data_IF_728682990510
#
_entry.id   IF_728682990510
#
_cell.length_a   1.000
_cell.length_b   1.000
_cell.length_c   1.000
_cell.angle_alpha   90.00
_cell.angle_beta   90.00
_cell.angle_gamma   90.00
#
_symmetry.space_group_name_H-M   'P 1'
#
loop_
_entity.id
_entity.type
_entity.pdbx_description
1 polymer ?
#
# COMPACT_ATOMS: atom_id res chain seq x y z
N UNK A 1 -20.05 6.86 8.37
CA UNK A 1 -18.91 7.77 8.36
C UNK A 1 -18.08 7.12 6.71
N UNK A 2 -17.49 7.90 6.28
CA UNK A 2 -16.70 7.30 4.91
C UNK A 2 -16.01 6.30 5.59
N UNK A 3 -15.49 5.13 4.79
CA UNK A 3 -14.27 4.56 5.41
C UNK A 3 -13.24 4.70 5.25
N UNK A 4 -12.72 4.45 6.44
CA UNK A 4 -10.90 5.39 6.28
C UNK A 4 -10.07 4.74 4.72
N UNK A 5 -9.17 6.06 4.80
CA UNK A 5 -8.41 5.38 3.43
C UNK A 5 -7.42 4.84 4.18
N UNK A 6 -7.69 3.68 3.56
CA UNK A 6 -6.27 2.70 3.81
C UNK A 6 -5.47 2.53 3.11
N UNK A 7 -4.01 2.44 3.37
CA UNK A 7 -2.88 2.34 2.97
C UNK A 7 -1.64 1.07 3.48
N UNK A 8 -1.41 0.73 2.07
CA UNK A 8 -0.48 -0.88 2.56
C UNK A 8 0.71 -0.89 2.12
N UNK A 9 1.28 -1.46 2.65
CA UNK A 9 2.52 -1.68 2.81
C UNK A 9 3.24 -3.55 2.49
N UNK A 10 4.03 -3.56 0.99
CA UNK A 10 4.25 -5.05 0.87
C UNK A 10 5.38 -5.47 2.29
N UNK A 11 5.51 -6.50 2.51
CA UNK A 11 6.69 -6.78 3.78
C UNK A 11 6.64 -8.26 2.83
N UNK A 12 8.52 -8.63 2.49
CA UNK A 12 8.78 -9.56 2.45
C UNK A 12 9.42 -10.45 3.31
N UNK A 13 9.02 -11.62 3.85
CA UNK A 13 9.42 -11.90 5.58
C UNK A 13 10.44 -13.65 4.97
N UNK A 14 11.14 -13.49 6.13
CA UNK A 14 12.02 -14.68 6.24
C UNK A 14 10.48 -15.95 5.83
N UNK A 15 11.52 -17.27 5.55
CA UNK A 15 10.78 -18.21 5.57
C UNK A 15 10.42 -18.16 7.05
N UNK A 16 9.13 -18.78 7.63
CA UNK A 16 8.18 -19.84 8.30
C UNK A 16 7.91 -18.61 9.74
N UNK A 17 8.32 -17.46 9.18
CA UNK A 17 7.57 -15.79 9.58
C UNK A 17 5.98 -16.03 9.60
N UNK A 18 5.20 -16.16 10.92
CA UNK A 18 3.68 -16.22 11.02
C UNK A 18 2.95 -14.48 10.65
N UNK A 19 1.96 -14.68 10.10
CA UNK A 19 1.21 -13.72 10.34
C UNK A 19 1.07 -12.77 11.63
N UNK A 20 0.83 -13.47 12.49
CA UNK A 20 0.76 -12.97 14.23
C UNK A 20 2.53 -12.04 14.36
N UNK A 21 3.28 -12.52 13.72
CA UNK A 21 4.84 -12.34 14.44
C UNK A 21 4.95 -10.36 13.28
N UNK A 22 4.59 -10.68 11.41
CA UNK A 22 4.10 -9.82 11.10
C UNK A 22 3.17 -8.33 11.68
N UNK A 23 1.70 -9.25 12.40
CA UNK A 23 1.24 -7.71 13.13
C UNK A 23 1.45 -7.71 14.49
N UNK A 24 2.26 -8.40 15.46
CA UNK A 24 2.58 -7.55 16.36
C UNK A 24 4.10 -6.75 15.96
N UNK A 25 4.99 -7.16 15.35
CA UNK A 25 5.68 -5.82 15.05
C UNK A 25 5.43 -4.87 14.35
N UNK A 26 4.22 -5.22 13.09
CA UNK A 26 3.39 -3.34 12.81
C UNK A 26 2.57 -3.02 14.26
N UNK A 27 2.39 -3.70 14.71
CA UNK A 27 1.64 -2.88 16.21
C UNK A 27 2.54 -1.96 16.57
N UNK A 28 3.74 -3.05 17.49
CA UNK A 28 5.08 -2.39 17.76
C UNK A 28 5.07 -0.93 17.23
N UNK A 29 4.76 -0.34 15.94
CA UNK A 29 5.42 0.44 15.47
C UNK A 29 4.03 1.70 15.60
N UNK A 30 2.90 1.21 15.12
CA UNK A 30 1.78 2.44 14.57
C UNK A 30 1.07 1.93 16.06
N UNK A 31 1.02 0.84 16.44
CA UNK A 31 -0.20 0.77 17.51
C UNK A 31 -1.44 0.13 16.83
N UNK A 32 -2.18 -0.83 17.50
CA UNK A 32 -3.25 -1.22 17.47
C UNK A 32 -4.30 -1.01 16.21
N UNK A 33 -4.74 0.40 17.11
CA UNK A 33 -6.18 1.09 16.50
C UNK A 33 -5.47 1.83 15.10
N UNK A 34 -4.49 1.61 14.85
CA UNK A 34 -3.77 2.01 13.39
C UNK A 34 -3.97 0.98 12.45
N UNK A 35 -3.90 0.01 12.90
CA UNK A 35 -3.56 -1.10 12.07
C UNK A 35 -5.05 -1.63 11.20
N UNK A 36 -5.32 -1.93 10.24
CA UNK A 36 -6.17 -1.90 9.63
C UNK A 36 -6.70 -3.41 9.06
N UNK A 37 -5.08 -4.12 8.32
CA UNK A 37 -5.08 -5.11 8.63
C UNK A 37 -3.55 -5.61 7.99
N UNK A 38 -3.67 -7.03 8.39
CA UNK A 38 -2.37 -8.17 7.63
C UNK A 38 -2.84 -9.27 7.14
N UNK A 39 -2.26 -9.42 5.58
CA UNK A 39 -2.66 -10.67 4.94
C UNK A 39 -1.42 -10.84 4.61
N UNK A 40 -1.69 -12.51 4.04
CA UNK A 40 -0.30 -12.89 3.69
C UNK A 40 -1.10 -13.42 2.05
N UNK A 41 -0.34 -13.31 1.32
CA UNK A 41 -0.19 -13.45 0.05
C UNK A 41 0.07 -14.46 -0.95
N UNK A 42 0.78 -15.50 -0.17
CA UNK A 42 1.68 -16.54 -0.30
C UNK A 42 3.25 -16.41 -0.17
N UNK A 43 3.81 -17.56 -0.36
CA UNK A 43 5.27 -17.74 0.16
C UNK A 43 5.07 -16.99 1.45
N UNK A 44 6.37 -16.29 0.94
CA UNK A 44 6.94 -15.04 1.87
C UNK A 44 6.43 -13.21 1.86
N UNK A 45 5.42 -13.29 1.24
CA UNK A 45 4.71 -11.83 0.73
C UNK A 45 3.65 -11.57 1.80
N UNK A 46 3.63 -10.67 2.51
CA UNK A 46 2.41 -10.08 3.16
C UNK A 46 2.03 -8.61 3.07
N UNK A 47 1.18 -8.11 2.88
CA UNK A 47 0.65 -7.04 3.00
C UNK A 47 0.38 -6.50 4.48
N UNK A 48 0.32 -5.30 4.90
CA UNK A 48 0.11 -4.46 6.04
C UNK A 48 -0.67 -3.65 5.54
N UNK A 49 -2.13 -3.09 6.38
CA UNK A 49 -2.58 -2.20 5.74
C UNK A 49 -2.93 -1.58 6.95
N UNK A 50 -2.61 0.18 7.05
CA UNK A 50 -3.13 1.21 7.76
C UNK A 50 -3.78 2.31 7.67
N UNK A 51 -4.84 2.64 8.74
CA UNK A 51 -6.02 4.14 8.31
C UNK A 51 -5.64 5.07 8.51
N UNK A 52 -4.37 5.61 9.38
CA UNK A 52 -3.92 6.54 9.63
C UNK A 52 -2.71 7.21 8.71
N UNK A 53 -3.02 8.65 8.52
CA UNK A 53 -2.18 9.28 8.00
C UNK A 53 -0.42 9.38 8.72
N UNK A 54 -1.05 9.32 9.89
CA UNK A 54 0.72 9.28 11.04
C UNK A 54 1.24 7.77 10.82
N UNK A 55 0.42 6.89 10.84
CA UNK A 55 0.98 5.55 10.81
C UNK A 55 1.59 5.58 9.37
N UNK A 56 0.84 5.82 8.32
CA UNK A 56 1.72 6.07 7.34
C UNK A 56 2.92 6.46 7.28
N UNK A 57 3.11 7.74 7.50
CA UNK A 57 4.20 8.80 7.84
C UNK A 57 5.59 7.72 8.88
N UNK A 58 5.15 7.36 9.90
CA UNK A 58 5.97 6.29 11.05
C UNK A 58 6.57 5.07 10.26
N UNK A 59 5.37 4.74 9.63
CA UNK A 59 6.14 3.26 8.59
C UNK A 59 6.91 3.42 7.45
N UNK A 60 6.79 4.73 6.46
CA UNK A 60 7.50 5.22 5.95
C UNK A 60 9.16 5.66 6.24
N UNK A 61 9.29 6.63 6.99
CA UNK A 61 10.33 7.19 7.74
C UNK A 61 11.05 5.65 8.56
N UNK A 62 10.42 4.85 9.12
CA UNK A 62 11.42 3.55 9.72
C UNK A 62 11.65 2.63 8.99
N UNK A 63 10.58 2.60 7.55
CA UNK A 63 11.10 2.02 6.04
C UNK A 63 11.85 0.70 6.04
N UNK A 64 11.10 -0.07 7.15
CA UNK A 64 11.49 -1.23 7.54
C UNK A 64 10.59 -2.20 8.77
N UNK A 65 10.18 -3.33 9.25
CA UNK A 65 9.84 -4.02 9.63
C UNK A 65 10.24 -4.93 10.66
N UNK A 66 10.90 -4.77 11.80
CA UNK A 66 11.65 -5.93 12.70
C UNK A 66 10.90 -7.39 12.79
N UNK A 67 11.50 -8.01 12.00
CA UNK A 67 11.15 -9.94 12.54
C UNK A 67 12.10 -10.45 12.98
N UNK A 68 12.19 -11.39 14.27
CA UNK A 68 12.82 -11.22 15.19
C UNK A 68 14.34 -10.49 15.22
N UNK A 69 15.49 -10.96 14.53
CA UNK A 69 16.76 -10.59 14.64
C UNK A 69 17.20 -9.62 13.45
N UNK A 70 16.23 -9.90 12.26
CA UNK A 70 15.95 -9.18 11.12
C UNK A 70 15.32 -8.33 10.78
N UNK A 71 15.67 -7.09 10.08
CA UNK A 71 15.07 -5.82 9.47
C UNK A 71 14.43 -6.24 8.33
N UNK A 72 13.13 -6.20 7.37
CA UNK A 72 13.03 -6.39 6.76
C UNK A 72 12.73 -5.08 5.68
N UNK A 73 12.29 -4.80 4.46
CA UNK A 73 11.58 -3.69 3.60
C UNK A 73 10.35 -3.28 4.28
N UNK A 74 9.81 -2.21 4.62
CA UNK A 74 8.64 -1.92 4.47
C UNK A 74 8.26 -1.08 2.54
N UNK A 75 7.86 -1.72 1.55
CA UNK A 75 7.80 -1.28 0.52
C UNK A 75 6.39 -0.62 0.34
N UNK A 76 6.51 0.79 0.30
CA UNK A 76 4.77 1.10 -0.11
C UNK A 76 3.75 0.65 -0.91
N UNK A 77 2.92 0.16 -0.96
CA UNK A 77 1.69 -0.04 -2.11
C UNK A 77 1.28 1.25 -2.96
N UNK A 78 1.96 1.49 -3.69
CA UNK A 78 1.16 2.80 -4.34
C UNK A 78 0.10 2.35 -4.74
N UNK A 79 -1.33 3.58 -4.77
CA UNK A 79 -2.53 3.03 -5.10
C UNK A 79 -2.46 3.08 -6.16
N UNK A 80 -3.21 1.90 -6.34
CA UNK A 80 -3.12 1.60 -7.85
C UNK A 80 -4.61 2.71 -8.36
N UNK A 81 -4.59 3.78 -9.10
CA UNK A 81 -5.90 4.08 -9.48
C UNK A 81 -6.00 3.19 -10.90
N UNK A 82 -7.03 1.74 -10.79
CA UNK A 82 -7.06 1.03 -11.72
C UNK A 82 -8.43 2.04 -12.71
N UNK A 83 -9.21 2.73 -12.34
CA UNK A 83 -9.90 3.43 -13.68
C UNK A 83 -10.03 5.38 -12.67
N UNK A 84 -9.79 5.63 -14.34
CA UNK A 84 -10.23 7.28 -14.23
C UNK A 84 -11.31 7.06 -15.01
N UNK A 85 -12.73 8.30 -14.60
CA UNK A 85 -14.01 8.78 -14.96
C UNK A 85 -13.51 10.13 -15.19
N UNK A 86 -13.64 10.56 -16.79
CA UNK A 86 -13.35 11.93 -17.40
C UNK A 86 -14.36 12.56 -17.56
N UNK A 87 -15.23 12.97 -16.96
CA UNK A 87 -16.54 14.42 -17.33
C UNK A 87 -16.38 15.23 -18.13
N UNK A 88 -17.16 15.52 -18.63
CA UNK A 88 -17.27 17.17 -19.39
C UNK A 88 -15.98 17.09 -20.69
N UNK A 89 -15.84 15.88 -21.10
CA UNK A 89 -14.94 16.05 -21.94
C UNK A 89 -15.63 16.63 -23.22
N UNK A 90 -14.97 17.69 -23.78
CA UNK A 90 -15.67 18.13 -25.66
C UNK A 90 -15.55 16.94 -26.59
N UNK A 91 -16.83 16.78 -27.26
CA UNK A 91 -17.36 15.53 -28.35
C UNK A 91 -15.52 15.62 -29.25
N UNK A 92 -15.37 16.53 -29.08
CA UNK A 92 -13.40 16.98 -30.25
C UNK A 92 -12.33 16.09 -30.02
N UNK A 93 -12.33 15.93 -28.38
CA UNK A 93 -11.19 15.21 -28.31
C UNK A 93 -11.09 14.14 -28.28
N UNK A 94 -10.25 13.15 -28.72
CA UNK A 94 -10.41 11.90 -29.23
C UNK A 94 -9.69 11.02 -27.77
N UNK A 95 -9.96 9.69 -27.98
CA UNK A 95 -9.41 9.11 -26.85
C UNK A 95 -7.99 8.54 -26.51
N UNK A 96 -7.22 9.09 -27.64
CA UNK A 96 -5.84 8.44 -27.69
C UNK A 96 -5.10 9.82 -27.16
N UNK A 97 -6.00 11.33 -27.43
CA UNK A 97 -5.36 12.67 -26.68
C UNK A 97 -5.53 12.50 -25.28
N UNK A 98 -6.56 11.75 -24.65
CA UNK A 98 -6.64 11.88 -22.84
C UNK A 98 -6.02 10.59 -22.27
N UNK A 99 -5.67 9.35 -22.98
CA UNK A 99 -4.73 8.45 -22.97
C UNK A 99 -3.43 9.55 -22.82
N UNK A 100 -3.06 9.90 -23.98
CA UNK A 100 -1.68 11.07 -23.97
C UNK A 100 -1.30 11.82 -22.80
N UNK A 101 -2.38 12.68 -22.22
CA UNK A 101 -2.48 13.30 -21.19
C UNK A 101 -2.06 13.09 -19.93
N UNK A 102 -2.99 11.89 -19.57
CA UNK A 102 -2.86 10.84 -18.26
C UNK A 102 -1.29 10.40 -17.65
N UNK A 103 -0.55 10.01 -19.12
CA UNK A 103 0.51 9.33 -19.37
C UNK A 103 1.66 9.48 -18.36
N UNK A 104 1.35 11.26 -17.90
CA UNK A 104 2.34 11.65 -17.18
C UNK A 104 2.06 11.19 -15.45
N UNK A 105 0.65 10.65 -15.19
CA UNK A 105 0.31 10.60 -13.87
C UNK A 105 0.49 9.01 -13.58
N UNK A 106 1.11 8.44 -14.56
CA UNK A 106 1.15 6.55 -14.11
C UNK A 106 1.63 5.92 -15.54
N UNK A 107 1.75 4.70 -15.55
CA UNK A 107 1.87 3.41 -16.74
C UNK A 107 0.54 3.07 -16.61
N UNK A 108 0.60 2.46 -17.29
CA UNK A 108 -0.99 1.47 -17.99
C UNK A 108 -0.03 -0.08 -17.15
N UNK A 109 -1.27 -0.78 -16.65
CA UNK A 109 -0.92 -2.19 -16.07
C UNK A 109 -0.25 -3.03 -17.17
N UNK A 110 0.34 -3.41 -17.03
CA UNK A 110 0.88 -4.62 -17.76
C UNK A 110 -0.10 -5.53 -18.20
#
# INVERSE_FOLDING_TARGET
MPPPKEHFFNVRTPPGTSVDEVFDASEGLVGIQDIYSVQHHGGFDFQVGVNSVAAVQTLLETGGLRLGTRTVPLVPVARQVASVTCLYLPCYVPDNEVVTGLKSYGTEPR
#
